data_IF_945151994141
#
_entry.id   IF_945151994141
#
_cell.length_a   1.000
_cell.length_b   1.000
_cell.length_c   1.000
_cell.angle_alpha   90.00
_cell.angle_beta   90.00
_cell.angle_gamma   90.00
#
_symmetry.space_group_name_H-M   'P 1'
#
loop_
_entity.id
_entity.type
_entity.pdbx_description
1 polymer ?
#
# COMPACT_ATOMS: atom_id res chain seq x y z
N UNK A 1 19.57 7.79 -14.74
CA UNK A 1 19.60 7.32 -13.63
C UNK A 1 19.17 7.52 -12.33
N UNK A 2 18.09 6.81 -11.58
CA UNK A 2 17.53 7.39 -10.45
C UNK A 2 18.41 7.75 -9.39
N UNK A 3 18.20 8.81 -8.90
CA UNK A 3 19.06 9.14 -7.62
C UNK A 3 18.30 8.96 -6.16
N UNK A 4 18.62 8.00 -5.86
CA UNK A 4 18.06 8.03 -4.47
C UNK A 4 17.97 8.82 -2.79
N UNK A 5 16.88 9.44 -2.35
CA UNK A 5 16.87 10.42 -1.20
C UNK A 5 16.18 9.39 -0.27
N UNK A 6 16.94 9.29 1.11
CA UNK A 6 16.34 8.54 2.38
C UNK A 6 15.94 9.51 3.10
N UNK A 7 14.42 9.14 3.16
CA UNK A 7 14.18 10.43 4.77
C UNK A 7 13.55 9.63 5.63
N UNK A 8 13.49 10.17 7.20
CA UNK A 8 13.71 9.48 8.64
C UNK A 8 11.58 9.44 8.53
N UNK A 9 10.84 8.35 9.04
CA UNK A 9 9.52 8.06 9.45
C UNK A 9 9.73 8.14 10.84
N UNK A 10 8.50 8.64 11.39
CA UNK A 10 7.95 7.65 12.62
C UNK A 10 7.42 6.33 12.67
N UNK A 11 7.79 5.85 12.00
CA UNK A 11 6.98 4.30 11.91
C UNK A 11 8.01 3.41 11.50
N UNK A 12 7.47 2.01 11.93
CA UNK A 12 8.22 0.79 12.41
C UNK A 12 8.66 0.30 11.56
N UNK A 13 8.48 0.65 10.25
CA UNK A 13 9.49 0.01 9.15
C UNK A 13 10.69 0.76 8.84
N UNK A 14 10.70 2.01 9.48
CA UNK A 14 12.31 2.67 9.31
C UNK A 14 11.75 3.53 8.20
N UNK A 15 13.34 4.24 7.32
CA UNK A 15 13.65 5.16 6.52
C UNK A 15 12.33 4.79 5.31
N UNK A 16 12.52 5.66 4.86
CA UNK A 16 11.86 5.93 3.20
C UNK A 16 12.24 6.26 2.51
N UNK A 17 11.98 5.75 0.79
CA UNK A 17 13.17 6.26 -0.44
C UNK A 17 12.34 7.05 -0.79
N UNK A 18 13.07 8.30 -1.56
CA UNK A 18 12.40 9.36 -2.73
C UNK A 18 13.20 8.95 -3.72
N UNK A 19 13.09 9.39 -4.80
CA UNK A 19 13.42 8.94 -6.11
C UNK A 19 13.83 9.90 -6.80
N UNK A 20 14.54 10.75 -7.57
CA UNK A 20 15.16 11.86 -8.39
C UNK A 20 15.49 11.47 -9.15
N UNK A 21 14.58 11.65 -10.69
CA UNK A 21 14.80 11.69 -11.81
C UNK A 21 14.55 12.88 -13.00
N UNK A 22 16.09 13.12 -13.63
CA UNK A 22 15.97 13.67 -14.89
C UNK A 22 15.84 13.09 -16.28
N UNK A 23 14.64 13.72 -16.98
CA UNK A 23 14.30 13.21 -18.08
C UNK A 23 14.39 14.58 -19.00
N UNK A 24 13.44 14.70 -19.81
CA UNK A 24 13.14 15.94 -20.25
C UNK A 24 11.86 17.13 -18.74
N UNK A 25 11.09 16.00 -18.18
CA UNK A 25 11.02 17.20 -17.03
C UNK A 25 11.77 16.57 -15.67
N UNK A 26 12.55 17.09 -15.15
CA UNK A 26 12.88 17.18 -13.46
C UNK A 26 11.77 16.48 -12.50
N UNK A 27 11.82 15.17 -12.32
CA UNK A 27 10.43 14.74 -11.65
C UNK A 27 11.33 14.14 -10.07
N UNK A 28 10.49 13.90 -8.83
CA UNK A 28 10.54 13.05 -7.85
C UNK A 28 9.37 12.11 -7.86
N UNK A 29 10.16 10.85 -6.91
CA UNK A 29 8.72 10.06 -6.86
C UNK A 29 9.07 9.71 -5.23
N UNK A 30 7.53 9.52 -5.04
CA UNK A 30 7.40 10.28 -3.32
C UNK A 30 8.54 11.27 -2.81
N UNK A 31 7.64 11.36 -1.48
CA UNK A 31 8.70 12.81 -1.08
C UNK A 31 8.53 12.74 0.74
N UNK A 32 8.54 11.31 1.11
CA UNK A 32 8.57 11.17 2.57
C UNK A 32 7.49 11.62 3.19
N UNK A 33 7.43 11.80 4.45
CA UNK A 33 6.53 11.98 5.70
C UNK A 33 6.48 13.59 5.91
N UNK A 34 5.45 13.94 6.54
CA UNK A 34 4.97 15.39 6.78
C UNK A 34 5.61 15.32 8.28
N UNK A 35 7.25 15.35 8.16
CA UNK A 35 7.62 15.86 9.74
C UNK A 35 8.89 16.66 9.60
N UNK A 36 9.38 17.72 10.45
CA UNK A 36 10.62 18.36 10.46
C UNK A 36 11.64 17.61 9.51
N UNK A 37 11.78 16.81 10.26
CA UNK A 37 13.25 15.88 10.07
C UNK A 37 13.04 15.22 9.00
N UNK A 38 11.95 14.69 8.80
CA UNK A 38 12.11 14.11 7.37
C UNK A 38 11.93 15.61 6.07
N UNK A 39 11.49 16.83 6.31
CA UNK A 39 11.87 17.67 5.18
C UNK A 39 12.96 18.17 5.32
N UNK A 40 14.26 18.34 6.01
CA UNK A 40 15.58 18.47 6.45
C UNK A 40 16.12 17.77 5.55
N UNK A 41 15.74 16.03 5.76
CA UNK A 41 16.63 15.26 5.10
C UNK A 41 16.33 15.57 3.64
N UNK A 42 14.88 15.51 3.06
CA UNK A 42 14.55 15.75 1.90
C UNK A 42 15.32 16.77 1.16
N UNK A 43 15.18 18.06 2.06
CA UNK A 43 15.93 18.95 1.06
C UNK A 43 17.64 18.93 0.88
N UNK A 44 18.06 18.30 1.98
CA UNK A 44 19.36 17.93 2.02
C UNK A 44 19.59 17.16 0.44
N UNK A 45 19.27 15.35 0.71
CA UNK A 45 19.17 15.32 -0.24
C UNK A 45 18.58 15.64 -1.64
N UNK A 46 18.24 16.71 -2.02
CA UNK A 46 18.03 17.69 -3.05
C UNK A 46 19.25 18.58 -3.56
N UNK A 47 19.62 19.12 -2.53
CA UNK A 47 20.53 19.66 -2.52
C UNK A 47 21.88 19.14 -3.02
N UNK A 48 22.38 17.85 -2.66
CA UNK A 48 23.32 16.92 -2.74
C UNK A 48 23.19 16.77 -4.48
N UNK A 49 22.02 16.55 -4.82
CA UNK A 49 21.75 16.13 -6.45
C UNK A 49 22.00 17.20 -7.16
N UNK A 50 21.96 18.63 -6.63
CA UNK A 50 21.88 19.55 -7.21
C UNK A 50 20.50 20.70 -7.82
N UNK A 51 19.77 20.46 -6.58
CA UNK A 51 18.38 20.75 -7.20
C UNK A 51 17.66 21.40 -5.26
N UNK A 52 16.84 21.63 -5.57
CA UNK A 52 15.89 23.15 -4.55
C UNK A 52 14.31 22.68 -4.88
N UNK A 53 13.43 22.52 -3.77
CA UNK A 53 12.06 22.31 -3.95
C UNK A 53 11.42 23.12 -5.06
N UNK A 54 12.16 24.22 -5.17
CA UNK A 54 11.28 25.01 -6.93
C UNK A 54 12.26 24.86 -8.03
N UNK A 55 12.98 24.13 -8.04
CA UNK A 55 13.26 23.12 -9.17
C UNK A 55 12.50 22.20 -9.77
N UNK A 56 12.00 21.63 -8.83
CA UNK A 56 11.18 19.92 -9.33
C UNK A 56 9.83 20.69 -10.22
N UNK A 57 9.77 19.98 -11.46
CA UNK A 57 8.64 19.85 -11.96
C UNK A 57 7.53 19.22 -12.14
N UNK A 58 7.78 17.78 -11.48
CA UNK A 58 6.43 16.75 -10.98
C UNK A 58 7.10 16.58 -9.66
N UNK A 59 5.91 15.87 -8.81
CA UNK A 59 5.98 14.36 -7.71
C UNK A 59 4.86 13.87 -8.23
N UNK A 60 5.46 12.55 -8.61
CA UNK A 60 4.80 11.51 -9.01
C UNK A 60 4.37 10.52 -7.63
N UNK A 61 3.42 10.30 -7.00
CA UNK A 61 2.97 9.39 -5.99
C UNK A 61 2.68 7.70 -6.52
N UNK A 62 3.85 6.90 -5.69
CA UNK A 62 3.40 5.60 -6.24
C UNK A 62 1.96 5.35 -5.38
N UNK A 63 1.24 5.26 -3.92
CA UNK A 63 0.15 5.45 -3.09
C UNK A 63 0.39 6.66 -2.43
N UNK A 64 -0.85 6.45 -1.41
CA UNK A 64 -1.38 7.39 -0.52
C UNK A 64 -0.84 7.59 0.89
N UNK A 65 -0.04 6.16 1.30
CA UNK A 65 0.80 6.22 2.69
C UNK A 65 1.46 7.54 2.95
N UNK A 66 1.01 8.04 4.61
CA UNK A 66 1.75 9.25 4.68
C UNK A 66 2.99 9.58 4.11
N UNK A 67 4.28 8.32 4.84
CA UNK A 67 5.76 8.24 4.15
C UNK A 67 5.96 8.81 2.94
N UNK A 68 5.20 8.36 1.72
CA UNK A 68 5.00 9.04 0.48
C UNK A 68 4.78 9.90 -0.22
N UNK A 69 3.31 10.51 0.24
CA UNK A 69 3.05 11.81 0.14
C UNK A 69 3.13 12.91 0.64
N UNK A 70 3.61 12.89 2.40
CA UNK A 70 3.62 13.86 3.53
C UNK A 70 3.92 14.86 3.00
N UNK A 71 4.86 15.07 2.18
CA UNK A 71 5.87 16.66 1.65
C UNK A 71 5.33 17.21 0.55
N UNK A 72 4.23 16.73 0.27
CA UNK A 72 3.51 17.15 -1.63
C UNK A 72 3.47 18.57 -1.49
N UNK A 73 3.73 19.48 -0.45
CA UNK A 73 3.20 20.95 0.05
C UNK A 73 4.30 21.63 -0.14
N UNK A 74 5.68 20.83 0.05
CA UNK A 74 7.27 21.69 0.01
C UNK A 74 7.29 21.78 -1.61
N UNK A 75 6.81 21.52 -2.62
CA UNK A 75 6.96 21.38 -4.01
C UNK A 75 6.51 22.40 -4.61
N UNK A 76 6.59 23.92 -4.66
CA UNK A 76 5.60 25.15 -5.05
C UNK A 76 5.12 24.74 -6.52
N UNK A 77 6.22 25.00 -7.49
CA UNK A 77 5.69 24.83 -8.82
C UNK A 77 5.59 23.32 -9.44
N UNK A 78 5.76 22.40 -8.51
CA UNK A 78 5.86 21.01 -9.19
C UNK A 78 4.53 20.65 -9.48
N UNK A 79 3.79 20.00 -10.71
CA UNK A 79 2.80 19.22 -10.93
C UNK A 79 2.60 17.81 -9.68
N UNK A 80 1.47 17.47 -9.26
CA UNK A 80 1.45 16.73 -8.47
C UNK A 80 0.43 15.59 -9.28
N UNK A 81 0.97 14.12 -10.00
CA UNK A 81 0.64 13.38 -10.66
C UNK A 81 0.39 11.78 -9.12
N UNK A 82 -0.49 11.09 -9.72
CA UNK A 82 -0.48 9.93 -9.25
C UNK A 82 -2.00 9.23 -9.59
N UNK A 83 -2.26 8.30 -8.57
CA UNK A 83 -3.73 7.08 -8.79
C UNK A 83 -4.61 8.15 -8.53
N UNK A 84 -5.96 8.01 -9.01
CA UNK A 84 -7.22 8.21 -8.56
C UNK A 84 -7.73 8.90 -7.12
N UNK A 85 -7.16 7.59 -6.29
CA UNK A 85 -7.07 7.40 -4.84
C UNK A 85 -6.46 8.12 -4.06
N UNK A 86 -5.15 8.47 -4.41
CA UNK A 86 -4.51 9.85 -3.66
C UNK A 86 -4.92 10.92 -3.86
N UNK A 87 -5.36 11.40 -4.94
CA UNK A 87 -6.47 12.74 -4.82
C UNK A 87 -7.44 12.51 -3.64
N UNK A 88 -8.11 11.46 -3.02
CA UNK A 88 -9.34 11.22 -2.15
C UNK A 88 -8.49 11.80 -1.05
N UNK A 89 -7.35 11.71 -0.52
CA UNK A 89 -6.88 11.75 0.64
C UNK A 89 -5.66 13.00 0.30
N UNK A 90 -5.54 13.28 -0.45
CA UNK A 90 -5.32 14.57 -0.39
C UNK A 90 -6.28 15.69 -0.38
N UNK A 91 -7.55 15.40 -0.94
CA UNK A 91 -8.46 16.56 -0.93
C UNK A 91 -9.17 16.32 0.85
N UNK A 92 -8.75 15.46 1.57
CA UNK A 92 -9.91 15.02 2.67
C UNK A 92 -11.54 15.79 2.92
N UNK A 93 -11.76 15.04 1.47
CA UNK A 93 -13.45 15.36 1.36
C UNK A 93 -14.07 14.41 2.89
N UNK A 94 -14.77 15.62 3.73
CA UNK A 94 -15.70 15.20 5.09
C UNK A 94 -16.24 13.75 4.73
N UNK A 95 -16.87 13.88 3.55
CA UNK A 95 -17.94 12.27 3.28
C UNK A 95 -16.94 11.35 3.08
N UNK A 96 -15.41 11.13 1.98
CA UNK A 96 -14.95 10.14 1.73
C UNK A 96 -14.44 9.73 3.67
N UNK A 97 -13.76 10.88 4.34
CA UNK A 97 -13.18 9.87 5.24
C UNK A 97 -13.96 9.54 6.35
N UNK A 98 -15.30 10.18 6.64
CA UNK A 98 -16.48 9.32 7.21
C UNK A 98 -17.16 7.99 6.73
N UNK A 99 -16.71 7.59 5.53
CA UNK A 99 -17.11 6.83 5.10
C UNK A 99 -15.81 5.77 4.98
N UNK A 100 -15.07 5.92 5.36
CA UNK A 100 -13.65 5.44 6.00
C UNK A 100 -13.88 4.80 7.39
N UNK A 101 -14.22 6.06 7.95
CA UNK A 101 -14.61 5.10 9.63
C UNK A 101 -15.63 4.39 9.41
N UNK A 102 -16.63 4.00 8.92
CA UNK A 102 -18.17 3.72 8.85
C UNK A 102 -17.80 2.14 8.29
N UNK A 103 -16.93 2.54 7.13
CA UNK A 103 -16.23 1.29 6.83
C UNK A 103 -15.56 0.30 7.76
N UNK A 104 -14.30 0.64 8.28
CA UNK A 104 -13.80 -0.06 9.15
C UNK A 104 -14.85 -0.54 10.70
N UNK A 105 -15.60 0.07 10.98
CA UNK A 105 -16.12 0.06 12.00
C UNK A 105 -17.54 -1.12 11.76
N UNK A 106 -17.92 -0.90 10.47
CA UNK A 106 -18.54 -2.50 10.00
C UNK A 106 -17.53 -3.64 9.71
N UNK A 107 -16.51 -3.39 9.21
CA UNK A 107 -15.73 -4.68 9.18
C UNK A 107 -15.35 -5.23 10.80
N UNK A 108 -15.21 -4.12 11.63
CA UNK A 108 -15.29 -5.09 13.07
C UNK A 108 -16.00 -5.75 13.41
N UNK A 109 -17.23 -5.16 13.53
CA UNK A 109 -18.68 -5.75 13.48
C UNK A 109 -19.10 -7.21 12.31
N UNK A 110 -18.94 -7.31 11.37
CA UNK A 110 -19.20 -8.35 10.57
C UNK A 110 -18.28 -9.62 10.80
N UNK A 111 -16.60 -9.32 11.22
CA UNK A 111 -15.80 -9.73 11.55
C UNK A 111 -15.73 -10.79 12.80
N UNK A 112 -16.27 -10.36 13.71
CA UNK A 112 -16.66 -10.96 14.87
C UNK A 112 -15.78 -10.35 16.03
N UNK A 113 -15.34 -8.72 15.71
CA UNK A 113 -14.15 -8.25 16.62
C UNK A 113 -15.16 -8.19 18.17
N UNK A 114 -15.07 -8.47 19.63
CA UNK A 114 -15.38 -7.52 20.55
C UNK A 114 -15.10 -6.36 20.70
N UNK A 115 -16.34 -5.23 20.90
CA UNK A 115 -17.16 -3.85 21.17
C UNK A 115 -15.76 -3.14 21.62
N UNK A 116 -15.28 -3.94 22.99
CA UNK A 116 -14.03 -3.31 23.39
C UNK A 116 -12.44 -3.10 23.05
N UNK A 117 -12.44 -3.85 21.56
CA UNK A 117 -11.39 -3.47 20.89
C UNK A 117 -12.12 -2.32 19.34
N UNK A 118 -13.24 -1.71 19.51
CA UNK A 118 -13.83 -0.80 18.17
C UNK A 118 -13.16 0.02 18.55
N UNK A 119 -12.21 0.61 19.73
CA UNK A 119 -11.77 2.01 19.31
C UNK A 119 -10.02 1.85 18.79
N UNK A 120 -9.68 0.73 17.80
CA UNK A 120 -8.73 1.02 17.09
C UNK A 120 -9.78 1.06 15.65
N UNK A 121 -10.72 1.55 15.16
CA UNK A 121 -10.72 2.02 13.71
C UNK A 121 -10.41 3.55 14.38
N UNK A 122 -10.07 4.57 14.95
CA UNK A 122 -9.49 5.82 14.89
C UNK A 122 -7.87 5.77 14.36
N UNK A 123 -7.58 4.28 14.69
CA UNK A 123 -5.54 4.02 13.80
C UNK A 123 -6.40 3.47 12.80
N UNK A 124 -7.18 2.67 12.50
CA UNK A 124 -7.49 2.22 11.04
C UNK A 124 -8.01 3.37 10.10
N UNK A 125 -8.47 4.00 10.78
CA UNK A 125 -8.95 5.63 9.88
C UNK A 125 -7.55 6.24 9.03
N UNK A 126 -6.29 6.21 9.95
CA UNK A 126 -4.97 6.64 9.87
C UNK A 126 -5.15 8.24 9.67
N UNK A 127 -3.80 8.58 10.44
CA UNK A 127 -3.94 10.15 10.18
C UNK A 127 -3.64 10.82 9.50
N UNK A 128 -4.34 12.26 9.17
CA UNK A 128 -4.18 12.78 8.40
C UNK A 128 -3.11 13.47 8.71
N UNK A 129 -2.68 13.46 9.42
CA UNK A 129 -1.42 14.88 10.15
C UNK A 129 -0.28 15.07 9.52
N UNK A 130 0.30 13.38 8.95
CA UNK A 130 1.59 12.91 8.26
C UNK A 130 1.24 13.30 6.89
N UNK A 131 -0.20 13.64 6.05
CA UNK A 131 0.03 13.91 4.45
C UNK A 131 0.00 15.33 4.36
N UNK A 132 0.26 15.28 3.17
CA UNK A 132 0.25 16.74 2.45
C UNK A 132 -1.40 16.86 2.46
N UNK A 133 -1.59 18.31 2.00
CA UNK A 133 -3.05 18.68 1.41
C UNK A 133 -3.11 19.40 -0.33
N UNK A 134 -1.96 19.14 -1.26
CA UNK A 134 -1.91 19.46 -2.44
C UNK A 134 -2.41 18.35 -2.95
N UNK A 135 -3.64 18.91 -3.67
CA UNK A 135 -4.44 17.46 -4.67
C UNK A 135 -3.69 17.24 -5.81
N UNK A 136 -4.10 16.43 -6.63
CA UNK A 136 -3.31 16.22 -7.73
C UNK A 136 -3.67 17.02 -9.21
N UNK A 137 -2.77 17.25 -9.71
CA UNK A 137 -3.12 18.00 -10.92
C UNK A 137 -3.11 17.46 -12.27
N UNK A 138 -3.02 15.39 -12.29
CA UNK A 138 -3.30 14.87 -13.09
C UNK A 138 -3.20 13.55 -12.93
N UNK A 139 -3.67 12.54 -12.47
CA UNK A 139 -4.23 11.13 -12.70
C UNK A 139 -3.70 10.31 -13.89
N UNK A 140 -2.68 9.30 -13.02
CA UNK A 140 -2.38 8.29 -13.91
C UNK A 140 -3.03 7.17 -13.97
N UNK A 141 -3.14 6.26 -15.14
CA UNK A 141 -3.88 5.32 -15.08
C UNK A 141 -2.88 4.14 -15.46
N UNK A 142 -3.20 2.28 -15.38
CA UNK A 142 -2.25 1.63 -15.78
C UNK A 142 -1.95 1.91 -17.56
N UNK A 143 -0.98 1.77 -17.68
CA UNK A 143 -0.10 1.71 -19.13
C UNK A 143 -0.22 3.44 -19.22
N UNK A 144 -0.38 4.20 -18.38
CA UNK A 144 0.44 5.42 -19.37
C UNK A 144 1.88 5.37 -19.23
N UNK A 145 2.29 6.66 -20.27
CA UNK A 145 3.34 7.27 -20.41
C UNK A 145 3.89 7.96 -19.12
N UNK A 146 4.80 8.01 -18.27
CA UNK A 146 5.17 9.60 -17.55
C UNK A 146 5.54 10.65 -18.53
N UNK A 147 4.57 11.77 -18.14
CA UNK A 147 5.21 12.87 -18.80
C UNK A 147 6.59 13.60 -19.07
N UNK A 148 7.28 13.35 -19.80
CA UNK A 148 8.53 13.93 -19.21
C UNK A 148 9.66 12.73 -19.29
N UNK A 149 9.00 11.60 -18.94
CA UNK A 149 10.06 10.40 -19.03
C UNK A 149 10.16 9.16 -20.15
N UNK A 150 10.35 9.59 -21.74
CA UNK A 150 9.59 8.16 -22.85
C UNK A 150 10.47 6.90 -22.08
N UNK A 151 9.32 6.35 -22.39
CA UNK A 151 9.40 4.62 -21.89
C UNK A 151 9.48 4.46 -20.42
N UNK A 152 8.94 5.24 -19.46
CA UNK A 152 8.50 4.74 -18.40
C UNK A 152 7.29 4.73 -18.42
N UNK A 153 7.02 3.66 -17.68
CA UNK A 153 5.30 2.96 -17.97
C UNK A 153 4.69 3.04 -16.93
N UNK A 154 3.25 3.76 -16.33
CA UNK A 154 2.87 3.38 -15.15
C UNK A 154 2.21 2.24 -15.22
N UNK A 155 2.32 1.73 -13.92
CA UNK A 155 1.86 0.13 -13.72
C UNK A 155 1.01 0.02 -12.15
N UNK A 156 -0.61 -0.13 -12.77
CA UNK A 156 -1.22 -0.29 -11.74
C UNK A 156 -1.06 -1.58 -10.97
N UNK A 157 -0.39 -1.56 -9.48
CA UNK A 157 -0.16 -2.99 -8.66
C UNK A 157 -0.89 -2.91 -7.33
N UNK A 158 -2.27 -2.69 -7.52
CA UNK A 158 -2.52 -2.96 -6.31
C UNK A 158 -2.41 -4.12 -5.34
N UNK A 159 -3.02 -3.76 -3.79
CA UNK A 159 -2.85 -4.68 -2.97
C UNK A 159 -2.74 -3.95 -1.72
N UNK A 160 -1.18 -3.49 -1.85
CA UNK A 160 -0.60 -2.78 -0.31
C UNK A 160 -1.96 -2.19 -0.27
N UNK A 161 -1.99 -1.07 -1.45
CA UNK A 161 -2.78 0.05 -1.14
C UNK A 161 -3.76 0.10 -2.62
N UNK A 162 -5.21 0.94 -2.72
CA UNK A 162 -6.05 0.97 -3.69
C UNK A 162 -5.60 2.23 -4.43
N UNK A 163 -4.51 2.54 -4.32
CA UNK A 163 -3.74 3.64 -4.99
C UNK A 163 -2.45 3.60 -5.93
N UNK A 164 -2.03 2.15 -5.59
CA UNK A 164 -0.82 1.77 -5.61
C UNK A 164 -0.39 1.89 -7.50
N UNK A 165 0.78 2.71 -7.75
CA UNK A 165 1.44 2.51 -8.78
C UNK A 165 2.88 2.26 -8.48
N UNK A 166 3.37 1.33 -9.56
CA UNK A 166 4.87 0.81 -9.98
C UNK A 166 5.56 1.69 -11.31
N UNK A 167 6.59 1.94 -11.58
CA UNK A 167 7.14 2.41 -12.79
C UNK A 167 7.79 1.43 -13.19
N UNK A 168 7.59 1.58 -14.43
CA UNK A 168 8.44 0.28 -15.60
C UNK A 168 9.00 1.26 -16.70
N UNK A 169 10.69 1.09 -16.55
CA UNK A 169 11.17 1.01 -18.08
C UNK A 169 11.84 -0.41 -18.49
N UNK A 170 11.38 -0.31 -19.41
CA UNK A 170 11.53 -1.35 -20.41
C UNK A 170 13.22 -1.76 -20.80
N UNK A 171 13.56 -0.22 -21.34
CA UNK A 171 14.56 -0.30 -21.94
C UNK A 171 16.02 -0.27 -21.15
N UNK A 172 15.58 0.22 -19.84
CA UNK A 172 16.52 0.24 -18.55
C UNK A 172 16.37 -0.79 -17.56
N UNK A 173 15.44 -2.03 -18.15
CA UNK A 173 14.92 -2.45 -17.24
C UNK A 173 14.88 -2.20 -15.51
N UNK A 174 14.57 -1.33 -15.36
CA UNK A 174 14.35 -0.95 -13.96
C UNK A 174 13.02 -0.32 -13.80
N UNK A 175 12.76 -0.40 -12.34
CA UNK A 175 11.60 -0.37 -11.67
C UNK A 175 11.49 0.09 -10.60
N UNK A 176 10.73 1.53 -10.36
CA UNK A 176 10.34 2.25 -9.03
C UNK A 176 9.13 1.25 -8.69
N UNK A 177 9.50 0.65 -7.69
CA UNK A 177 8.41 -0.67 -7.13
C UNK A 177 7.25 -0.12 -6.15
N UNK A 178 7.78 1.34 -5.44
CA UNK A 178 7.09 1.58 -4.30
C UNK A 178 7.16 0.62 -3.22
N UNK A 179 6.23 0.14 -2.89
CA UNK A 179 5.87 -0.83 -1.36
C UNK A 179 5.22 -2.30 -2.26
N UNK A 180 5.02 -2.12 -3.44
CA UNK A 180 4.71 -3.59 -3.68
C UNK A 180 5.52 -4.77 -3.00
N UNK A 181 6.76 -4.78 -3.32
CA UNK A 181 7.88 -5.67 -3.24
C UNK A 181 9.18 -4.98 -2.27
N UNK A 182 9.34 -5.15 -1.09
CA UNK A 182 10.42 -4.86 -0.01
C UNK A 182 11.13 -6.10 0.29
N UNK A 183 12.64 -5.67 0.21
CA UNK A 183 13.65 -6.55 0.33
C UNK A 183 14.03 -7.11 1.75
N UNK A 184 13.46 -6.79 3.27
CA UNK A 184 13.84 -7.24 3.75
C UNK A 184 12.60 -7.65 5.07
N UNK A 185 11.09 -6.82 4.38
CA UNK A 185 9.79 -6.91 4.93
C UNK A 185 8.88 -7.73 4.02
N UNK A 186 7.83 -8.20 4.27
CA UNK A 186 6.80 -8.02 3.49
C UNK A 186 5.87 -7.03 3.88
N UNK A 187 5.25 -6.78 2.38
CA UNK A 187 4.51 -5.57 2.33
C UNK A 187 2.85 -5.64 2.60
N UNK A 188 2.47 -5.56 3.62
CA UNK A 188 0.87 -5.81 3.71
C UNK A 188 -0.05 -5.42 3.19
N UNK A 189 -0.97 -6.48 2.41
CA UNK A 189 -2.25 -6.20 1.62
C UNK A 189 -3.44 -5.13 2.67
N UNK A 190 -3.66 -4.05 3.29
CA UNK A 190 -4.27 -3.74 3.50
C UNK A 190 -5.61 -3.68 3.05
N UNK A 191 -6.88 -3.90 3.82
CA UNK A 191 -8.51 -3.65 3.19
C UNK A 191 -8.50 -2.67 3.43
N UNK A 192 -8.99 -1.94 2.44
CA UNK A 192 -9.25 -0.56 2.08
C UNK A 192 -10.50 -0.42 1.47
N UNK A 193 -11.43 0.89 2.08
CA UNK A 193 -13.13 0.95 1.58
C UNK A 193 -12.47 1.38 0.08
N UNK A 194 -13.72 1.16 -1.19
CA UNK A 194 -14.07 1.89 -2.32
C UNK A 194 -14.23 2.92 -2.16
N UNK A 195 -13.56 3.66 -3.28
CA UNK A 195 -14.35 5.02 -3.36
C UNK A 195 -15.66 5.13 -3.69
N UNK A 196 -16.23 4.43 -4.06
CA UNK A 196 -17.85 4.28 -4.05
C UNK A 196 -18.08 3.51 -2.69
N UNK A 197 -18.84 4.13 -1.65
CA UNK A 197 -18.81 3.67 -0.79
C UNK A 197 -20.08 1.96 -0.91
N UNK A 198 -20.85 2.35 -1.76
CA UNK A 198 -21.93 1.03 -2.36
C UNK A 198 -21.25 0.17 -3.11
N UNK A 199 -19.63 0.23 -3.49
CA UNK A 199 -18.86 -0.99 -3.99
C UNK A 199 -18.96 -2.02 -2.92
N UNK A 200 -18.58 -3.21 -3.91
CA UNK A 200 -17.70 -4.55 -2.96
C UNK A 200 -16.34 -3.71 -2.28
N UNK A 201 -15.89 -3.89 -1.44
CA UNK A 201 -14.40 -3.92 -0.57
C UNK A 201 -13.78 -4.50 -2.13
N UNK A 202 -12.26 -4.39 -2.20
CA UNK A 202 -11.63 -4.67 -2.57
C UNK A 202 -10.69 -6.24 -1.94
N UNK A 203 -10.62 -7.02 -2.51
CA UNK A 203 -9.77 -8.21 -2.42
C UNK A 203 -8.70 -8.23 -2.68
N UNK A 204 -7.61 -7.29 -1.16
CA UNK A 204 -6.40 -6.63 -1.28
C UNK A 204 -4.90 -8.10 -1.51
N UNK A 205 -5.11 -9.26 -0.49
CA UNK A 205 -4.11 -9.86 -0.91
C UNK A 205 -4.33 -10.54 -2.41
N UNK A 206 -5.46 -11.09 -2.91
CA UNK A 206 -5.75 -11.43 -4.46
C UNK A 206 -5.24 -10.50 -5.65
N UNK A 207 -5.24 -9.04 -4.95
CA UNK A 207 -5.12 -7.91 -5.78
C UNK A 207 -3.54 -8.19 -6.03
N UNK A 208 -2.74 -8.15 -4.88
CA UNK A 208 -1.28 -8.17 -4.04
C UNK A 208 -1.01 -9.02 -4.99
N UNK A 209 -1.15 -10.24 -5.00
CA UNK A 209 -0.22 -11.39 -5.45
C UNK A 209 -1.02 -11.42 -7.08
N UNK A 210 -2.19 -11.03 -7.67
CA UNK A 210 -2.07 -10.31 -9.32
C UNK A 210 -0.21 -9.43 -9.29
N UNK A 211 -0.76 -8.62 -8.82
CA UNK A 211 0.50 -7.27 -9.29
C UNK A 211 2.04 -7.88 -8.78
N UNK A 212 1.81 -8.76 -7.73
CA UNK A 212 3.78 -9.56 -8.07
C UNK A 212 3.63 -11.10 -8.73
N UNK A 213 2.64 -11.11 -9.59
CA UNK A 213 2.71 -12.29 -10.65
C UNK A 213 2.70 -11.30 -11.68
N UNK A 214 3.23 -10.21 -11.73
CA UNK A 214 2.88 -9.20 -13.26
C UNK A 214 4.26 -9.10 -13.45
N UNK A 215 5.35 -8.61 -12.66
CA UNK A 215 6.55 -8.54 -11.87
C UNK A 215 7.07 -9.79 -12.84
N UNK A 216 6.60 -11.07 -12.79
CA UNK A 216 7.31 -12.56 -13.34
C UNK A 216 7.54 -12.38 -14.71
N UNK A 217 6.64 -11.59 -15.43
CA UNK A 217 6.41 -11.19 -16.98
C UNK A 217 7.40 -10.70 -17.35
N UNK A 218 8.26 -9.67 -16.46
CA UNK A 218 9.16 -8.82 -17.04
C UNK A 218 10.21 -8.55 -16.57
N UNK A 219 11.40 -8.79 -17.72
CA UNK A 219 12.62 -8.32 -18.04
C UNK A 219 13.52 -7.34 -16.25
N UNK A 220 12.94 -7.32 -15.21
CA UNK A 220 13.22 -6.69 -14.30
C UNK A 220 14.70 -7.02 -13.62
N UNK A 221 16.07 -6.27 -14.07
CA UNK A 221 17.27 -5.89 -13.93
C UNK A 221 17.69 -5.47 -12.31
N UNK A 222 16.46 -4.41 -12.15
CA UNK A 222 16.50 -4.04 -10.42
C UNK A 222 15.35 -3.29 -9.82
N UNK A 223 14.52 -3.11 -8.91
CA UNK A 223 13.54 -2.37 -8.54
C UNK A 223 14.47 -1.68 -7.24
N UNK A 224 13.93 -0.48 -7.54
CA UNK A 224 13.79 0.48 -6.30
C UNK A 224 12.45 0.80 -5.85
N UNK A 225 12.94 0.30 -4.30
CA UNK A 225 11.96 0.00 -3.41
C UNK A 225 11.09 1.05 -2.75
N UNK A 226 10.45 1.21 -2.38
CA UNK A 226 9.89 2.48 -1.21
C UNK A 226 10.88 2.81 0.25
N UNK A 227 11.03 1.63 0.11
CA UNK A 227 12.24 1.35 1.77
C UNK A 227 13.04 0.14 1.68
N UNK A 228 14.45 0.50 2.29
CA UNK A 228 15.46 -0.63 2.37
C UNK A 228 16.55 -0.36 1.51
N UNK A 229 16.89 -1.36 0.35
CA UNK A 229 17.94 -1.28 -0.65
C UNK A 229 17.42 -1.47 -1.92
N UNK A 230 17.60 -1.43 -2.80
CA UNK A 230 16.92 -2.04 -4.34
C UNK A 230 17.18 -3.35 -4.35
N UNK A 231 16.87 -3.75 -5.13
CA UNK A 231 16.05 -5.32 -5.17
C UNK A 231 16.40 -5.96 -6.85
N UNK A 232 17.96 -6.69 -6.82
CA UNK A 232 18.01 -7.50 -7.89
C UNK A 232 17.66 -8.42 -8.19
N UNK A 233 17.10 -8.86 -7.58
CA UNK A 233 16.58 -10.45 -7.59
C UNK A 233 15.25 -10.98 -7.76
N UNK A 234 14.84 -9.77 -8.18
CA UNK A 234 12.86 -9.57 -8.15
C UNK A 234 12.40 -10.78 -8.26
N UNK A 235 12.59 -11.80 -9.32
CA UNK A 235 11.97 -13.03 -9.11
C UNK A 235 11.70 -14.14 -8.42
N UNK A 236 12.90 -14.22 -7.84
CA UNK A 236 13.62 -14.98 -6.76
C UNK A 236 12.26 -14.24 -5.38
N UNK A 237 12.27 -13.35 -4.95
CA UNK A 237 11.89 -12.71 -3.75
C UNK A 237 10.63 -12.86 -4.08
N UNK A 238 9.84 -12.62 -5.30
CA UNK A 238 7.85 -12.62 -5.91
C UNK A 238 7.82 -14.46 -5.46
N UNK A 239 8.32 -15.30 -5.73
CA UNK A 239 8.07 -16.38 -5.86
C UNK A 239 8.55 -16.64 -4.43
N UNK A 240 9.40 -16.27 -3.85
CA UNK A 240 8.98 -16.62 -1.82
C UNK A 240 7.81 -15.84 -1.79
N UNK A 241 7.81 -14.68 -1.74
CA UNK A 241 6.41 -13.56 -1.33
C UNK A 241 5.18 -14.60 -1.40
N UNK A 242 5.06 -15.04 -2.97
CA UNK A 242 4.15 -15.70 -2.91
C UNK A 242 3.55 -16.81 -2.33
N UNK A 243 4.87 -17.62 -2.17
CA UNK A 243 4.84 -19.39 -1.83
C UNK A 243 4.47 -18.86 0.16
N UNK A 244 5.04 -17.96 0.57
CA UNK A 244 4.54 -17.71 2.00
C UNK A 244 3.18 -17.48 2.03
N UNK A 245 2.85 -16.10 1.11
CA UNK A 245 1.36 -16.20 1.46
C UNK A 245 0.56 -17.45 0.91
N UNK A 246 0.85 -18.51 0.58
CA UNK A 246 -0.02 -19.37 0.00
C UNK A 246 -0.15 -20.52 1.29
N UNK A 247 1.25 -20.73 2.06
CA UNK A 247 1.46 -21.25 3.17
C UNK A 247 1.09 -20.64 4.28
N UNK A 248 0.26 -19.59 4.50
CA UNK A 248 -0.01 -18.56 5.68
C UNK A 248 -1.51 -18.99 5.18
N UNK A 249 -2.32 -19.27 4.19
CA UNK A 249 -3.38 -19.25 3.71
C UNK A 249 -3.55 -20.48 4.35
N UNK A 250 -3.01 -21.64 4.04
CA UNK A 250 -3.04 -23.16 4.57
C UNK A 250 -2.96 -23.47 5.54
N UNK A 251 -2.08 -22.60 6.54
CA UNK A 251 -2.38 -22.67 8.22
C UNK A 251 -3.42 -22.11 8.88
N UNK A 252 -4.17 -21.04 7.91
CA UNK A 252 -5.23 -20.52 8.32
C UNK A 252 -6.91 -21.55 7.95
N UNK A 253 -6.92 -22.48 7.09
CA UNK A 253 -6.93 -23.24 6.68
C UNK A 253 -7.15 -24.17 7.35
N UNK A 254 -6.32 -24.80 8.11
CA UNK A 254 -5.95 -25.90 9.47
C UNK A 254 -6.94 -25.77 10.43
N UNK A 255 -6.97 -23.63 11.01
CA UNK A 255 -7.04 -23.32 11.77
C UNK A 255 -8.52 -23.34 11.77
N UNK A 256 -9.08 -23.99 10.63
CA UNK A 256 -10.98 -23.90 10.41
C UNK A 256 -11.68 -25.40 10.59
N UNK A 257 -10.47 -26.37 10.97
CA UNK A 257 -10.85 -27.54 11.10
C UNK A 257 -11.88 -27.45 12.51
N UNK A 258 -12.65 -28.19 12.77
CA UNK A 258 -13.42 -28.60 13.87
C UNK A 258 -14.53 -27.69 13.95
N UNK A 259 -14.72 -27.20 12.91
CA UNK A 259 -16.09 -25.92 12.41
C UNK A 259 -16.43 -24.72 12.45
N UNK A 260 -17.36 -24.15 12.19
CA UNK A 260 -17.22 -22.68 11.19
C UNK A 260 -16.21 -21.55 12.58
N UNK A 261 -15.86 -21.00 11.96
CA UNK A 261 -14.90 -19.65 12.98
C UNK A 261 -14.94 -18.25 12.31
N UNK A 262 -15.11 -17.48 13.20
CA UNK A 262 -15.41 -16.15 12.81
C UNK A 262 -13.79 -15.48 12.30
N UNK A 263 -13.56 -14.59 11.75
CA UNK A 263 -12.06 -13.69 11.43
C UNK A 263 -11.47 -13.38 12.75
N UNK A 264 -12.39 -13.18 13.67
CA UNK A 264 -11.53 -12.51 14.94
C UNK A 264 -11.03 -13.57 15.68
N UNK A 265 -11.63 -14.77 15.68
CA UNK A 265 -11.12 -16.33 16.26
C UNK A 265 -9.94 -16.72 15.53
N UNK A 266 -9.93 -16.51 14.41
CA UNK A 266 -8.97 -16.90 13.31
C UNK A 266 -7.42 -15.60 13.71
N UNK A 267 -8.11 -14.84 13.82
CA UNK A 267 -6.99 -13.97 13.64
C UNK A 267 -6.43 -13.50 14.71
N UNK A 268 -6.88 -14.22 16.37
CA UNK A 268 -6.48 -14.13 17.49
C UNK A 268 -5.14 -15.24 17.50
N UNK A 269 -5.75 -16.55 16.72
CA UNK A 269 -5.11 -18.11 17.01
C UNK A 269 -3.84 -17.59 16.01
N UNK A 270 -3.98 -16.86 14.73
CA UNK A 270 -2.56 -16.48 13.63
C UNK A 270 -1.80 -15.72 14.64
N UNK A 271 -2.09 -14.60 15.38
CA UNK A 271 -1.27 -13.13 15.96
C UNK A 271 -1.79 -12.86 17.56
N UNK A 272 -1.23 -14.23 17.98
CA UNK A 272 -1.43 -14.56 19.39
C UNK A 272 -1.23 -12.98 20.39
N UNK A 273 0.01 -12.64 19.56
CA UNK A 273 0.53 -11.08 20.30
C UNK A 273 0.24 -9.68 19.77
N UNK A 274 0.09 -10.10 18.34
CA UNK A 274 0.32 -8.78 17.37
C UNK A 274 -0.98 -8.06 17.25
N UNK A 275 -2.07 -8.56 17.80
CA UNK A 275 -3.51 -8.22 17.43
C UNK A 275 -4.30 -7.66 18.71
N UNK A 276 -3.24 -7.13 19.96
CA UNK A 276 -3.51 -6.61 20.62
C UNK A 276 -2.86 -5.19 20.67
N UNK A 277 -1.71 -5.40 19.61
CA UNK A 277 -1.00 -4.03 19.53
C UNK A 277 -0.92 -3.26 18.03
N UNK A 278 -1.37 -4.36 17.34
CA UNK A 278 -1.87 -3.97 15.78
C UNK A 278 -2.86 -4.68 15.22
N UNK A 279 -4.02 -4.48 15.83
CA UNK A 279 -5.45 -5.30 15.47
C UNK A 279 -5.50 -4.51 13.69
N UNK A 280 -5.58 -3.82 13.37
CA UNK A 280 -5.85 -3.50 11.75
C UNK A 280 -4.60 -3.90 10.96
N UNK A 281 -3.59 -4.32 11.01
CA UNK A 281 -2.92 -4.75 10.14
C UNK A 281 -3.02 -6.39 10.56
N UNK A 282 -2.87 -6.95 11.56
CA UNK A 282 -3.43 -8.67 11.60
C UNK A 282 -5.03 -8.90 11.26
N UNK A 283 -6.02 -8.20 11.32
CA UNK A 283 -7.18 -8.27 10.78
C UNK A 283 -7.19 -8.39 9.35
N UNK A 284 -6.45 -7.44 8.91
CA UNK A 284 -6.50 -7.54 7.52
C UNK A 284 -5.87 -8.15 6.62
N UNK A 285 -4.56 -8.70 7.38
CA UNK A 285 -4.20 -9.60 6.90
C UNK A 285 -4.72 -11.25 6.98
N UNK A 286 -5.26 -11.62 8.23
CA UNK A 286 -6.41 -12.44 8.23
C UNK A 286 -7.64 -12.58 7.48
N UNK A 287 -8.54 -11.70 6.99
CA UNK A 287 -8.94 -11.62 5.75
C UNK A 287 -8.71 -11.15 5.05
N UNK A 288 -7.66 -11.32 4.56
CA UNK A 288 -6.47 -11.43 3.32
C UNK A 288 -6.37 -13.09 2.57
N UNK A 289 -6.06 -13.82 3.69
CA UNK A 289 -6.06 -15.31 3.62
C UNK A 289 -7.58 -16.22 3.55
N UNK A 290 -8.60 -15.63 3.82
CA UNK A 290 -9.42 -15.75 4.22
C UNK A 290 -10.57 -15.93 2.42
N UNK A 291 -10.11 -14.75 2.01
CA UNK A 291 -10.08 -14.14 0.50
C UNK A 291 -9.53 -14.82 -0.24
N UNK A 292 -8.48 -15.08 -0.26
CA UNK A 292 -7.59 -16.54 -1.09
C UNK A 292 -8.11 -17.90 -0.67
N UNK A 293 -8.58 -17.84 0.14
CA UNK A 293 -9.17 -19.56 0.74
C UNK A 293 -10.42 -20.06 -0.10
N UNK A 294 -11.20 -18.66 -0.08
CA UNK A 294 -12.33 -18.50 -0.68
C UNK A 294 -12.41 -18.63 -2.24
N UNK A 295 -11.21 -17.67 -2.42
CA UNK A 295 -11.14 -17.84 -4.35
C UNK A 295 -10.89 -19.00 -4.54
N UNK A 296 -10.03 -19.79 -4.08
CA UNK A 296 -9.20 -21.36 -4.11
C UNK A 296 -10.39 -22.47 -4.16
N UNK A 297 -12.06 -21.62 -3.40
CA UNK A 297 -12.88 -22.73 -3.40
C UNK A 297 -12.41 -23.47 -2.09
N UNK A 298 -11.89 -23.58 -0.96
CA UNK A 298 -11.33 -24.60 -0.11
C UNK A 298 -12.41 -23.73 1.35
N UNK A 299 -12.69 -22.44 1.31
CA UNK A 299 -13.40 -22.54 2.67
C UNK A 299 -14.87 -21.54 1.67
N UNK A 300 -15.93 -21.67 2.70
CA UNK A 300 -17.07 -21.08 2.14
C UNK A 300 -17.54 -20.11 3.14
N UNK A 301 -17.78 -18.64 3.59
CA UNK A 301 -18.50 -17.51 3.99
C UNK A 301 -20.13 -17.90 4.08
N UNK A 302 -19.95 -18.13 5.55
CA UNK A 302 -21.99 -17.94 5.49
C UNK A 302 -22.37 -16.34 6.93
N UNK A 303 -23.16 -15.53 6.46
CA UNK A 303 -23.33 -14.53 7.81
C UNK A 303 -24.15 -15.23 8.80
N UNK A 304 -24.46 -14.48 9.73
CA UNK A 304 -25.04 -15.64 11.16
C UNK A 304 -26.31 -14.45 11.54
N UNK A 305 -27.37 -14.92 12.35
CA UNK A 305 -28.23 -13.78 12.21
C UNK A 305 -27.84 -12.69 13.22
N UNK A 306 -26.26 -12.32 13.68
CA UNK A 306 -25.55 -11.62 14.33
C UNK A 306 -25.00 -10.59 13.09
N UNK A 307 -25.07 -10.85 12.18
CA UNK A 307 -24.49 -10.07 11.35
C UNK A 307 -22.62 -10.28 10.84
N UNK A 308 -22.53 -11.55 11.67
CA UNK A 308 -21.41 -11.63 12.18
C UNK A 308 -20.44 -13.21 11.27
N UNK A 309 -19.61 -12.40 9.70
CA UNK A 309 -19.32 -13.86 8.83
C UNK A 309 -18.38 -15.30 10.12
N UNK A 310 -19.26 -16.35 9.20
CA UNK A 310 -18.44 -17.39 10.03
C UNK A 310 -18.61 -18.29 8.40
N UNK A 311 -16.70 -18.68 8.45
CA UNK A 311 -15.91 -19.40 7.86
C UNK A 311 -15.51 -20.94 8.27
N UNK A 312 -16.02 -21.37 7.27
CA UNK A 312 -15.85 -23.40 7.10
C UNK A 312 -15.40 -23.94 6.41
N UNK A 313 -14.67 -25.35 6.10
CA UNK A 313 -14.13 -25.51 4.83
C UNK A 313 -15.34 -25.95 3.75
N UNK A 314 -15.21 -26.01 2.68
CA UNK A 314 -15.96 -26.16 1.35
C UNK A 314 -16.44 -27.52 1.44
#
# INVERSE_FOLDING_TARGET
MFHKIITPTPFAVGTVNSYLLKGDALSIFDVGTKTPEAYEALELGLKEAGYRFEDIEQVILTHHHPDHMGLVDAFPNAKVLGHVYNDAWLRRDPVFLASHFDFYMDRLKEEGVPEEYFHWVKKMTRSTDFVGTRPLTSILHDGDEVPGHPGLIAMETLGHAQSHLAFWHKEKKAMIGGDLLIGHVSSNPLIEPPLNPNAKRSKSLLQQNASLKKLLTLPIDVLYSGHGEEIRNVHELVKERLEKQHKRAMKVYGMIEGGPKTTFELNVELFPYAYEKELGLTLSETIGQLDYLIDEGLVKEKMNDKGVYLYEQA
#
